data_IF_869910910232
#
_entry.id   IF_869910910232
#
_cell.length_a   1.000
_cell.length_b   1.000
_cell.length_c   1.000
_cell.angle_alpha   90.00
_cell.angle_beta   90.00
_cell.angle_gamma   90.00
#
_symmetry.space_group_name_H-M   'P 1'
#
loop_
_entity.id
_entity.type
_entity.pdbx_description
1 polymer ?
#
# COMPACT_ATOMS: atom_id res chain seq x y z
N UNK A 1 13.47 -25.39 -15.30
CA UNK A 1 13.57 -26.59 -13.59
C UNK A 1 13.70 -27.81 -14.47
N UNK A 2 11.62 -27.99 -14.87
CA UNK A 2 11.02 -29.26 -14.91
C UNK A 2 12.08 -29.72 -16.42
N UNK A 3 12.06 -28.44 -17.71
CA UNK A 3 12.83 -28.47 -18.63
C UNK A 3 14.40 -29.42 -18.67
N UNK A 4 15.06 -28.46 -17.48
CA UNK A 4 16.69 -28.96 -16.98
C UNK A 4 16.85 -30.59 -16.84
N UNK A 5 15.19 -31.09 -15.73
CA UNK A 5 15.31 -32.36 -15.20
C UNK A 5 15.23 -33.41 -16.74
N UNK A 6 14.45 -33.01 -17.42
CA UNK A 6 14.11 -33.73 -18.72
C UNK A 6 15.58 -33.61 -19.38
N UNK A 7 16.29 -32.52 -19.46
CA UNK A 7 17.89 -32.89 -20.03
C UNK A 7 18.44 -33.68 -19.57
N UNK A 8 18.59 -33.28 -18.27
CA UNK A 8 19.28 -34.24 -17.35
C UNK A 8 18.96 -35.96 -17.39
N UNK A 9 18.01 -36.17 -17.10
CA UNK A 9 17.52 -37.55 -17.40
C UNK A 9 17.85 -38.19 -19.23
N UNK A 10 17.54 -37.24 -20.58
CA UNK A 10 17.46 -37.71 -21.46
C UNK A 10 19.30 -37.44 -21.57
N UNK A 11 20.38 -36.58 -20.70
CA UNK A 11 21.88 -36.63 -21.08
C UNK A 11 23.01 -38.36 -20.95
N UNK A 12 23.27 -38.54 -22.02
CA UNK A 12 24.31 -39.53 -20.78
C UNK A 12 25.11 -38.90 -19.57
N UNK A 13 24.89 -39.50 -18.62
CA UNK A 13 25.14 -39.34 -17.27
C UNK A 13 26.93 -39.44 -17.31
N UNK A 14 27.48 -38.94 -17.39
CA UNK A 14 29.11 -38.47 -17.08
C UNK A 14 29.35 -39.41 -15.66
N UNK A 15 29.73 -40.44 -15.41
CA UNK A 15 29.93 -41.21 -13.96
C UNK A 15 30.39 -40.38 -12.88
N UNK A 16 31.63 -39.54 -13.60
CA UNK A 16 31.95 -38.32 -12.68
C UNK A 16 31.64 -37.27 -12.27
N UNK A 17 30.21 -36.99 -12.41
CA UNK A 17 29.37 -35.45 -12.37
C UNK A 17 28.61 -36.03 -11.44
N UNK A 18 28.32 -35.52 -10.27
CA UNK A 18 27.62 -35.87 -9.14
C UNK A 18 26.01 -35.19 -8.90
N UNK A 19 26.66 -33.64 -8.99
CA UNK A 19 25.72 -32.92 -8.68
C UNK A 19 25.41 -32.01 -10.46
N UNK A 20 23.65 -31.87 -10.45
CA UNK A 20 23.81 -31.28 -11.54
C UNK A 20 23.26 -29.33 -10.89
N UNK A 21 23.20 -28.39 -11.92
CA UNK A 21 22.27 -27.23 -11.63
C UNK A 21 21.41 -26.82 -12.39
N UNK A 22 20.22 -26.53 -12.21
CA UNK A 22 19.23 -25.62 -13.02
C UNK A 22 19.19 -24.37 -13.19
N UNK A 23 19.41 -23.59 -13.94
CA UNK A 23 19.72 -22.32 -14.24
C UNK A 23 18.42 -21.70 -14.42
N UNK A 24 18.28 -20.75 -14.37
CA UNK A 24 18.98 -19.51 -13.09
C UNK A 24 19.22 -19.49 -11.73
N UNK A 25 20.41 -19.58 -11.49
CA UNK A 25 20.79 -19.74 -10.18
C UNK A 25 20.87 -18.80 -9.00
N UNK A 26 20.28 -18.44 -8.17
CA UNK A 26 20.54 -17.56 -6.87
C UNK A 26 21.32 -17.91 -5.47
N UNK A 27 22.12 -17.62 -5.43
CA UNK A 27 23.09 -17.90 -4.45
C UNK A 27 22.70 -17.10 -3.24
N UNK A 28 22.49 -17.51 -1.92
CA UNK A 28 22.17 -16.52 -0.80
C UNK A 28 22.92 -18.06 0.29
N UNK A 29 22.95 -17.02 1.57
CA UNK A 29 23.07 -17.55 2.41
C UNK A 29 21.91 -17.93 3.24
N UNK A 30 22.13 -19.02 4.40
CA UNK A 30 21.19 -19.61 5.37
C UNK A 30 20.16 -18.23 6.28
N UNK A 31 21.52 -17.08 6.96
CA UNK A 31 21.29 -16.49 7.67
C UNK A 31 20.47 -15.31 6.70
N UNK A 32 20.70 -15.38 5.52
CA UNK A 32 20.17 -13.91 4.34
C UNK A 32 18.32 -14.69 4.43
N UNK A 33 18.12 -15.67 3.68
CA UNK A 33 17.01 -16.50 3.84
C UNK A 33 16.22 -16.95 4.90
N UNK A 34 16.82 -16.88 6.15
CA UNK A 34 15.61 -16.42 7.67
C UNK A 34 15.46 -14.70 7.81
N UNK A 35 16.36 -14.15 7.17
CA UNK A 35 16.26 -12.83 7.45
C UNK A 35 14.99 -12.35 6.81
N UNK A 36 14.87 -12.99 5.46
CA UNK A 36 13.74 -12.24 4.40
C UNK A 36 12.75 -12.59 4.81
N UNK A 37 12.89 -14.33 5.07
CA UNK A 37 11.19 -14.97 5.46
C UNK A 37 10.95 -14.77 6.78
N UNK A 38 11.72 -14.39 7.87
CA UNK A 38 11.12 -12.99 9.12
C UNK A 38 10.18 -11.69 8.46
N UNK A 39 11.10 -11.14 7.71
CA UNK A 39 10.82 -10.03 7.07
C UNK A 39 9.64 -10.03 6.89
N UNK A 40 8.80 -11.11 5.75
CA UNK A 40 7.62 -11.65 5.05
C UNK A 40 6.38 -11.56 6.03
N UNK A 41 6.65 -12.57 7.24
CA UNK A 41 6.00 -12.60 8.85
C UNK A 41 5.65 -10.99 9.37
N UNK A 42 6.75 -10.47 9.50
CA UNK A 42 6.79 -8.95 9.97
C UNK A 42 5.85 -8.05 9.40
N UNK A 43 6.23 -7.87 7.87
CA UNK A 43 5.52 -7.21 6.83
C UNK A 43 3.96 -7.35 6.78
N UNK A 44 3.30 -8.60 7.59
CA UNK A 44 1.91 -9.13 6.97
C UNK A 44 1.59 -7.91 8.39
N UNK A 45 1.89 -8.35 9.67
CA UNK A 45 1.64 -7.19 10.67
C UNK A 45 1.28 -5.77 10.90
N UNK A 46 2.45 -5.38 9.95
CA UNK A 46 2.53 -3.89 9.81
C UNK A 46 2.23 -3.23 8.52
N UNK A 47 1.23 -4.09 7.57
CA UNK A 47 1.18 -3.91 6.32
C UNK A 47 1.88 -2.76 5.38
N UNK A 48 3.57 -3.76 5.89
CA UNK A 48 4.34 -3.41 4.87
C UNK A 48 4.52 -4.48 3.86
N UNK A 49 4.92 -3.79 2.22
CA UNK A 49 5.52 -4.81 1.16
C UNK A 49 6.78 -4.55 0.81
N UNK A 50 7.12 -5.79 0.95
CA UNK A 50 8.86 -6.03 0.76
C UNK A 50 8.75 -5.42 -0.79
N UNK A 51 10.44 -5.07 -0.79
CA UNK A 51 10.57 -4.39 -2.24
C UNK A 51 10.71 -6.06 -3.18
N UNK A 52 9.78 -5.95 -4.24
CA UNK A 52 9.59 -7.44 -5.06
C UNK A 52 10.14 -6.99 -6.59
N UNK A 53 11.21 -5.91 -6.70
CA UNK A 53 12.46 -5.35 -7.75
C UNK A 53 13.19 -6.88 -8.04
N UNK A 54 13.49 -7.26 -7.00
CA UNK A 54 14.22 -8.42 -7.42
C UNK A 54 13.39 -9.54 -7.35
N UNK A 55 13.85 -10.46 -8.70
CA UNK A 55 12.88 -11.74 -8.71
C UNK A 55 12.89 -12.79 -7.58
N UNK A 56 14.00 -12.95 -7.41
CA UNK A 56 14.10 -14.17 -5.96
C UNK A 56 13.40 -14.19 -4.92
N UNK A 57 13.31 -12.29 -4.24
CA UNK A 57 12.25 -12.00 -3.25
C UNK A 57 10.63 -12.05 -3.66
N UNK A 58 10.62 -12.10 -4.87
CA UNK A 58 9.16 -12.13 -5.36
C UNK A 58 8.50 -13.48 -5.32
N UNK A 59 9.69 -14.75 -5.84
CA UNK A 59 9.28 -16.17 -6.26
C UNK A 59 9.39 -16.43 -4.69
N UNK A 60 10.15 -16.09 -3.18
CA UNK A 60 10.50 -16.73 -2.37
C UNK A 60 9.37 -16.40 -1.46
N UNK A 61 8.71 -15.20 -1.56
CA UNK A 61 7.13 -14.35 -1.21
C UNK A 61 6.23 -15.52 -1.64
N UNK A 62 5.97 -15.79 -2.78
CA UNK A 62 5.06 -16.20 -3.52
C UNK A 62 5.06 -17.71 -2.87
N UNK A 63 6.43 -18.42 -2.55
CA UNK A 63 6.13 -19.88 -1.81
C UNK A 63 6.35 -19.53 -0.42
N UNK A 64 6.85 -18.68 0.39
CA UNK A 64 5.97 -18.03 2.04
C UNK A 64 4.85 -18.29 1.88
N UNK A 65 3.99 -17.87 0.66
CA UNK A 65 2.66 -17.36 1.18
C UNK A 65 2.03 -18.67 0.79
N UNK A 66 2.07 -19.48 0.30
CA UNK A 66 1.59 -20.76 -0.36
C UNK A 66 1.77 -21.91 0.44
N UNK A 67 2.60 -21.63 1.50
CA UNK A 67 3.48 -22.91 2.84
C UNK A 67 2.50 -21.93 4.22
N UNK A 68 1.74 -21.23 4.02
CA UNK A 68 0.90 -20.76 5.65
C UNK A 68 -0.22 -21.46 5.94
N UNK A 69 -0.12 -22.13 7.20
CA UNK A 69 -1.85 -22.74 7.50
C UNK A 69 -3.11 -21.42 7.10
N UNK A 70 -4.06 -22.37 7.07
CA UNK A 70 -5.65 -21.42 6.72
C UNK A 70 -5.36 -20.42 7.66
N UNK A 71 -5.48 -21.13 8.62
CA UNK A 71 -5.64 -19.90 10.21
C UNK A 71 -4.98 -18.45 9.61
N UNK A 72 -3.75 -18.90 8.95
CA UNK A 72 -3.02 -17.07 8.26
C UNK A 72 -3.28 -16.55 7.21
N UNK A 73 -4.10 -17.36 6.28
CA UNK A 73 -4.91 -16.82 5.28
C UNK A 73 -5.06 -15.41 5.43
N UNK A 74 -6.06 -15.20 6.33
CA UNK A 74 -6.32 -13.37 7.25
C UNK A 74 -5.40 -13.11 8.20
N UNK A 75 -5.51 -11.72 8.30
CA UNK A 75 -4.83 -11.09 9.65
C UNK A 75 -5.52 -9.59 9.73
N UNK A 76 -5.85 -9.38 11.06
CA UNK A 76 -6.28 -8.47 11.45
C UNK A 76 -5.77 -6.52 11.00
N UNK A 77 -6.14 -5.99 10.68
CA UNK A 77 -5.93 -4.64 10.33
C UNK A 77 -6.53 -3.38 11.47
N UNK A 78 -5.88 -2.76 11.75
CA UNK A 78 -5.96 -1.55 12.55
C UNK A 78 -6.95 -0.57 12.50
N UNK A 79 -8.44 -0.33 12.98
CA UNK A 79 -9.00 0.79 12.31
C UNK A 79 -8.93 2.14 13.47
N UNK A 80 -8.70 2.74 12.70
CA UNK A 80 -8.66 4.08 13.78
C UNK A 80 -9.45 5.02 13.72
N UNK A 81 -9.90 4.99 14.78
CA UNK A 81 -12.05 5.20 14.86
C UNK A 81 -12.02 6.48 15.49
N UNK A 82 -12.70 7.09 15.16
CA UNK A 82 -13.75 8.85 15.44
C UNK A 82 -14.93 9.22 15.19
N UNK A 83 -15.15 10.33 16.09
CA UNK A 83 -17.02 10.17 15.62
C UNK A 83 -17.13 10.89 14.16
N UNK A 84 -16.20 10.79 13.31
CA UNK A 84 -16.54 10.81 12.19
C UNK A 84 -15.92 9.97 11.13
N UNK A 85 -15.73 8.63 11.59
CA UNK A 85 -15.63 7.30 11.07
C UNK A 85 -14.35 6.87 11.81
N UNK A 86 -13.58 6.07 10.24
CA UNK A 86 -12.19 5.15 10.42
C UNK A 86 -11.53 5.48 9.38
N UNK A 87 -10.02 5.22 9.54
CA UNK A 87 -8.92 4.96 8.97
C UNK A 87 -8.33 3.86 8.87
N UNK A 88 -7.94 2.92 8.11
CA UNK A 88 -7.21 1.94 7.91
C UNK A 88 -6.50 2.10 7.13
N UNK A 89 -5.02 1.77 7.57
CA UNK A 89 -3.74 1.83 6.69
C UNK A 89 -3.90 0.45 5.87
N UNK A 90 -3.97 0.05 4.68
CA UNK A 90 -4.04 -1.07 4.28
C UNK A 90 -2.37 -1.67 3.67
N UNK A 91 -1.82 -0.48 3.49
CA UNK A 91 -0.40 -1.06 2.52
C UNK A 91 0.82 -0.40 2.80
N UNK A 92 2.38 -0.38 2.91
CA UNK A 92 3.17 0.18 2.77
C UNK A 92 4.07 0.19 2.26
N UNK A 93 4.66 1.36 2.11
CA UNK A 93 6.34 1.12 0.86
C UNK A 93 7.08 1.80 1.34
N UNK A 94 8.26 1.78 1.46
CA UNK A 94 9.38 3.40 1.63
C UNK A 94 9.49 3.71 0.35
N UNK A 95 9.34 2.57 -0.93
CA UNK A 95 9.23 3.64 -1.89
C UNK A 95 8.30 4.25 -3.08
N UNK A 96 7.12 3.20 -2.77
CA UNK A 96 5.78 4.08 -2.99
C UNK A 96 4.88 4.57 -2.26
N UNK A 97 5.00 4.88 -0.96
CA UNK A 97 4.32 5.60 -0.33
C UNK A 97 3.28 4.28 0.64
N UNK A 98 2.07 5.12 1.17
CA UNK A 98 0.96 4.26 1.93
C UNK A 98 -0.23 4.25 1.17
N UNK A 99 -1.16 3.36 1.14
CA UNK A 99 -2.33 3.24 0.41
C UNK A 99 -3.06 3.18 2.16
N UNK A 100 -4.11 3.65 1.77
CA UNK A 100 -5.26 3.46 3.51
C UNK A 100 -6.87 3.73 2.71
N UNK A 101 -7.72 3.15 3.36
CA UNK A 101 -8.93 3.42 3.40
C UNK A 101 -9.19 4.51 4.41
N UNK A 102 -10.26 4.82 4.05
CA UNK A 102 -11.01 5.85 5.51
C UNK A 102 -12.92 5.73 5.29
N UNK A 103 -13.58 5.50 6.15
CA UNK A 103 -14.79 5.74 5.91
C UNK A 103 -15.58 7.30 6.70
N UNK A 104 -15.99 8.16 6.30
CA UNK A 104 -16.22 9.10 6.37
C UNK A 104 -17.67 8.90 6.70
N UNK A 105 -18.91 9.13 8.33
CA UNK A 105 -19.58 9.14 8.41
C UNK A 105 -20.70 10.35 7.22
N UNK A 106 -22.19 9.88 7.55
CA UNK A 106 -22.86 11.12 6.77
C UNK A 106 -22.30 12.27 7.15
N UNK A 107 -22.54 13.59 7.05
CA UNK A 107 -22.15 14.83 7.28
C UNK A 107 -21.22 15.29 7.87
N UNK A 108 -19.45 14.37 7.57
CA UNK A 108 -18.62 14.41 8.36
C UNK A 108 -17.60 15.13 7.18
N UNK A 109 -16.47 15.38 7.63
CA UNK A 109 -15.48 16.41 7.00
C UNK A 109 -14.32 15.82 7.69
N UNK A 110 -13.07 15.09 6.71
CA UNK A 110 -12.20 14.77 6.70
C UNK A 110 -10.65 16.00 5.88
N UNK A 111 -9.70 16.33 6.46
CA UNK A 111 -9.01 16.84 6.30
C UNK A 111 -8.83 18.33 7.13
N UNK A 112 -9.10 19.90 6.30
CA UNK A 112 -8.33 20.95 7.28
C UNK A 112 -7.32 21.23 7.26
N UNK A 113 -6.18 20.32 6.28
CA UNK A 113 -4.76 20.54 6.63
C UNK A 113 -3.96 20.51 4.98
N UNK A 114 -2.90 21.00 5.22
CA UNK A 114 -1.92 21.15 3.91
C UNK A 114 -0.61 20.34 4.50
N UNK A 115 -0.03 20.28 3.41
CA UNK A 115 1.48 19.59 3.07
C UNK A 115 2.33 20.19 2.50
N UNK A 116 3.35 20.16 3.05
CA UNK A 116 4.56 21.01 2.21
C UNK A 116 5.56 19.98 1.44
N UNK A 117 5.15 18.78 1.58
CA UNK A 117 5.92 17.48 0.37
C UNK A 117 5.09 17.00 -0.06
N UNK A 118 4.00 16.61 1.13
CA UNK A 118 3.67 15.71 0.83
C UNK A 118 2.54 15.37 -0.31
N UNK A 119 2.14 14.78 -1.06
CA UNK A 119 1.51 14.39 -2.17
C UNK A 119 -0.28 12.98 -2.10
N UNK A 120 -1.16 13.33 -1.58
CA UNK A 120 -1.92 12.56 -1.56
C UNK A 120 -3.61 12.30 -2.64
N UNK A 121 -3.43 10.99 -3.30
CA UNK A 121 -4.66 10.41 -4.30
C UNK A 121 -5.61 10.57 -3.66
N UNK A 122 -6.85 11.12 -3.86
CA UNK A 122 -7.90 10.65 -3.32
C UNK A 122 -9.15 9.86 -4.58
N UNK A 123 -9.65 8.40 -4.52
CA UNK A 123 -10.55 7.92 -5.01
C UNK A 123 -12.05 7.99 -4.09
N UNK A 124 -12.82 8.15 -4.43
CA UNK A 124 -13.85 7.62 -4.27
C UNK A 124 -14.84 6.66 -4.60
N UNK A 125 -14.63 5.60 -3.59
CA UNK A 125 -15.21 4.33 -4.01
C UNK A 125 -16.59 3.77 -3.55
N UNK A 126 -17.18 4.36 -2.81
CA UNK A 126 -18.95 4.35 -2.41
C UNK A 126 -19.31 5.92 -1.62
N UNK A 127 -20.16 6.57 -2.41
CA UNK A 127 -20.83 7.40 -1.80
C UNK A 127 -20.45 8.36 -2.89
N UNK A 128 -20.70 9.95 -2.35
CA UNK A 128 -20.51 11.11 -2.94
C UNK A 128 -20.04 11.99 -2.03
N UNK A 129 -19.09 12.75 -2.51
CA UNK A 129 -18.18 13.69 -1.73
C UNK A 129 -17.95 15.16 -2.85
N UNK A 130 -17.82 16.21 -1.90
CA UNK A 130 -17.31 17.43 -1.92
C UNK A 130 -15.63 17.63 -1.72
N UNK A 131 -14.57 17.63 -2.64
CA UNK A 131 -13.58 17.90 -2.06
C UNK A 131 -13.34 19.36 -2.23
N UNK A 132 -12.70 20.62 -1.33
CA UNK A 132 -12.30 21.79 -1.91
C UNK A 132 -10.28 21.76 -1.66
N UNK A 133 -9.88 22.92 -2.39
CA UNK A 133 -8.65 22.92 -2.10
C UNK A 133 -8.65 24.70 -2.00
N UNK A 134 -7.66 25.05 -1.08
CA UNK A 134 -7.45 26.63 -1.14
C UNK A 134 -6.30 26.84 -0.99
N UNK A 135 -5.41 27.70 -1.42
CA UNK A 135 -4.02 27.87 -1.56
C UNK A 135 -3.71 29.10 -0.53
N UNK A 136 -2.85 29.00 0.36
CA UNK A 136 -2.20 29.29 1.35
C UNK A 136 -1.67 30.25 1.14
N UNK A 137 -1.09 30.86 0.00
CA UNK A 137 -0.13 32.04 -0.69
C UNK A 137 -1.19 33.20 -0.79
N UNK A 138 -2.05 32.38 -1.51
CA UNK A 138 -2.94 33.96 -2.52
C UNK A 138 -4.58 33.21 -2.25
N UNK A 139 -5.09 32.54 -1.42
CA UNK A 139 -6.30 32.40 -1.00
C UNK A 139 -7.37 32.04 -2.36
N UNK A 140 -6.43 31.64 -3.47
CA UNK A 140 -7.10 30.97 -4.06
C UNK A 140 -7.78 29.46 -4.03
N UNK A 141 -9.20 29.00 -4.99
CA UNK A 141 -9.70 28.04 -3.87
C UNK A 141 -10.12 27.14 -5.38
N UNK A 142 -10.43 26.15 -4.98
CA UNK A 142 -11.26 25.04 -6.39
C UNK A 142 -11.89 24.28 -5.26
N UNK A 143 -13.28 23.87 -5.91
CA UNK A 143 -14.19 22.81 -5.26
C UNK A 143 -14.62 21.63 -6.03
N UNK A 144 -14.46 20.51 -6.07
CA UNK A 144 -14.55 19.69 -6.91
C UNK A 144 -16.01 18.70 -6.68
N UNK A 145 -16.78 18.42 -7.31
CA UNK A 145 -17.78 17.12 -6.76
C UNK A 145 -17.21 15.38 -7.17
N UNK A 146 -17.60 14.82 -6.35
CA UNK A 146 -16.86 13.15 -6.54
C UNK A 146 -17.87 12.24 -6.45
N UNK A 147 -18.18 11.57 -6.85
CA UNK A 147 -18.95 10.04 -7.04
C UNK A 147 -18.44 8.91 -7.53
N UNK A 148 -18.17 7.86 -6.81
CA UNK A 148 -18.10 6.49 -7.27
C UNK A 148 -18.97 5.84 -8.72
N UNK A 149 -19.81 6.46 -9.26
CA UNK A 149 -20.22 6.29 -10.49
C UNK A 149 -19.48 6.67 -11.64
N UNK A 150 -18.87 7.95 -11.16
CA UNK A 150 -17.93 8.50 -12.39
C UNK A 150 -16.78 8.75 -11.26
N UNK A 151 -15.75 7.40 -11.27
CA UNK A 151 -14.74 7.72 -10.87
C UNK A 151 -13.73 8.63 -10.94
N UNK A 152 -12.91 9.24 -10.14
CA UNK A 152 -12.09 10.69 -10.69
C UNK A 152 -11.03 10.29 -9.62
N UNK A 153 -9.68 10.86 -10.04
CA UNK A 153 -9.08 10.60 -8.72
C UNK A 153 -8.52 12.21 -8.86
N UNK A 154 -8.74 12.43 -7.36
CA UNK A 154 -8.20 13.95 -7.06
C UNK A 154 -7.32 13.70 -6.28
N UNK A 155 -5.76 15.32 -6.35
CA UNK A 155 -4.73 15.39 -5.68
C UNK A 155 -4.95 16.62 -4.29
N UNK A 156 -4.25 16.10 -3.29
CA UNK A 156 -4.10 17.48 -3.06
C UNK A 156 -2.48 17.98 -3.69
N UNK A 157 -2.57 19.30 -3.16
CA UNK A 157 -1.73 20.11 -3.65
C UNK A 157 -0.75 20.70 -3.09
N UNK A 158 0.56 20.29 -2.45
CA UNK A 158 1.82 21.03 -1.99
C UNK A 158 0.86 22.61 -1.61
N UNK A 159 1.14 23.18 -0.23
CA UNK A 159 0.89 24.15 0.10
C UNK A 159 -0.80 24.55 0.02
N UNK A 160 -2.01 23.69 -0.57
CA UNK A 160 -2.83 24.21 -0.26
C UNK A 160 -3.71 23.40 0.80
N UNK A 161 -4.62 23.99 1.57
CA UNK A 161 -5.06 23.40 2.45
C UNK A 161 -6.08 22.57 1.48
N UNK A 162 -6.68 21.47 1.95
CA UNK A 162 -7.46 20.43 1.26
C UNK A 162 -8.40 19.67 2.57
N UNK A 163 -10.10 19.66 2.33
CA UNK A 163 -10.78 18.66 2.39
C UNK A 163 -11.53 17.79 1.65
N UNK A 164 -12.18 16.77 2.35
CA UNK A 164 -13.38 15.93 1.58
C UNK A 164 -14.52 16.36 2.65
N UNK A 165 -15.89 16.42 1.84
CA UNK A 165 -16.98 15.96 2.63
C UNK A 165 -18.14 15.18 2.41
N UNK A 166 -18.30 14.64 3.31
CA UNK A 166 -19.27 13.64 2.73
C UNK A 166 -20.52 13.93 2.73
N UNK A 167 -21.33 13.78 1.44
CA UNK A 167 -22.45 14.76 0.83
C UNK A 167 -23.38 14.29 0.74
N UNK A 168 -23.24 13.06 0.24
CA UNK A 168 -24.31 11.63 0.25
C UNK A 168 -25.35 11.27 1.38
N UNK A 169 -25.70 10.58 1.32
CA UNK A 169 -26.96 9.78 2.42
C UNK A 169 -26.38 8.87 3.38
N UNK A 170 -25.34 7.97 2.58
CA UNK A 170 -24.63 7.03 3.67
C UNK A 170 -22.91 7.40 4.07
N UNK A 171 -22.47 6.48 4.75
CA UNK A 171 -21.36 6.06 4.82
C UNK A 171 -20.40 6.51 3.59
N UNK A 172 -19.23 7.41 3.13
CA UNK A 172 -18.23 7.51 2.23
C UNK A 172 -17.04 6.62 2.34
N UNK A 173 -16.90 6.08 1.42
CA UNK A 173 -15.47 5.16 0.93
C UNK A 173 -14.48 5.86 0.52
N UNK A 174 -13.07 5.96 0.72
CA UNK A 174 -12.50 6.44 -0.02
C UNK A 174 -10.93 6.14 0.12
N UNK A 175 -10.67 5.58 -0.96
CA UNK A 175 -9.17 4.98 -1.31
C UNK A 175 -7.92 6.19 -1.05
N UNK A 176 -7.01 5.56 -0.30
CA UNK A 176 -5.94 7.19 -0.16
C UNK A 176 -4.97 6.72 -0.37
N UNK A 177 -4.10 7.29 -1.47
CA UNK A 177 -2.87 7.02 -1.80
C UNK A 177 -1.77 7.96 -0.87
N UNK A 178 -0.63 7.82 -0.50
CA UNK A 178 -0.05 8.77 -0.23
C UNK A 178 1.51 8.66 -0.43
N UNK A 179 2.98 9.92 -0.97
CA UNK A 179 3.79 9.29 -1.69
C UNK A 179 5.10 9.20 -0.55
N UNK A 180 4.32 8.99 0.72
CA UNK A 180 5.26 8.99 1.97
C UNK A 180 4.25 7.65 2.81
N UNK A 181 4.93 7.03 3.88
CA UNK A 181 4.64 6.57 4.87
C UNK A 181 3.98 7.51 6.30
N UNK A 182 3.05 7.62 6.74
CA UNK A 182 3.11 8.35 7.69
C UNK A 182 3.98 8.35 8.98
N UNK A 183 5.03 9.49 9.20
CA UNK A 183 5.65 9.10 10.65
C UNK A 183 5.01 10.39 11.56
N UNK A 184 4.74 9.74 11.92
CA UNK A 184 3.84 10.26 14.02
C UNK A 184 5.20 11.67 14.74
N UNK A 185 6.28 11.40 14.48
CA UNK A 185 7.23 12.04 15.39
C UNK A 185 7.86 13.44 14.21
N UNK A 186 7.81 13.28 12.37
CA UNK A 186 7.51 14.12 11.94
C UNK A 186 6.46 14.37 10.80
N UNK A 187 5.15 14.70 11.59
CA UNK A 187 4.26 14.37 10.56
C UNK A 187 4.73 15.66 9.51
N UNK A 188 4.10 15.42 8.14
CA UNK A 188 3.90 16.64 7.14
C UNK A 188 2.86 17.02 6.85
N UNK A 189 1.92 17.29 8.34
CA UNK A 189 0.62 17.65 8.47
C UNK A 189 0.27 18.65 9.25
N UNK A 190 -0.15 19.70 8.27
CA UNK A 190 -0.31 21.07 9.22
C UNK A 190 -1.82 21.18 9.01
N UNK A 191 -2.51 21.48 10.28
CA UNK A 191 -3.93 22.29 10.08
C UNK A 191 -3.82 23.23 10.24
N UNK A 192 -5.04 23.78 9.60
CA UNK A 192 -5.26 25.03 9.41
C UNK A 192 -7.10 25.15 9.13
N UNK A 193 -7.55 25.95 10.16
CA UNK A 193 -9.20 26.34 10.65
C UNK A 193 -9.64 27.45 9.58
#
# INVERSE_FOLDING_TARGET
LIDSFVEIINKDISKNKIFYEAYPVKKTTLNELFLIISNFEKSRKKCFISDFNDSFNKKLYSTFISFLPKSKFTYPLVAKKDKRGSFIEFLKNDNIGQISVFIAKKNTTRGKHFHHTKVEKFLVVKGSAKFKLRNMANNDSAEFKLDYKNPKVIESIPGWTHYIQNTGKDDLIVLLWSNEVFNAKKPDTIYHE
#
